data_IF_304183573589
#
_entry.id   IF_304183573589
#
_cell.length_a   1.000
_cell.length_b   1.000
_cell.length_c   1.000
_cell.angle_alpha   90.00
_cell.angle_beta   90.00
_cell.angle_gamma   90.00
#
_symmetry.space_group_name_H-M   'P 1'
#
loop_
_entity.id
_entity.type
_entity.pdbx_description
1 polymer ?
#
# COMPACT_ATOMS: atom_id res chain seq x y z
N UNK A 1 -19.12 8.33 9.28
CA UNK A 1 -18.99 7.01 9.27
C UNK A 1 -19.72 6.73 7.96
N UNK A 2 -19.46 6.61 6.69
CA UNK A 2 -20.03 6.63 5.56
C UNK A 2 -19.61 5.25 4.69
N UNK A 3 -20.95 4.89 4.72
CA UNK A 3 -21.57 3.14 4.72
C UNK A 3 -20.87 3.15 2.90
N UNK A 4 -19.89 2.35 2.79
CA UNK A 4 -19.77 2.45 1.17
C UNK A 4 -20.00 0.82 1.74
N UNK A 5 -21.08 0.69 0.94
CA UNK A 5 -21.38 -0.92 0.63
C UNK A 5 -20.68 -2.36 0.43
N UNK A 6 -19.37 -1.96 0.59
CA UNK A 6 -18.56 -3.33 0.77
C UNK A 6 -19.17 -4.10 1.84
N UNK A 7 -18.55 -5.68 2.11
CA UNK A 7 -18.24 -6.19 2.90
C UNK A 7 -17.32 -5.49 4.40
N UNK A 8 -17.67 -4.76 5.64
CA UNK A 8 -17.21 -4.19 6.25
C UNK A 8 -15.79 -5.21 6.93
N UNK A 9 -15.76 -5.98 6.70
CA UNK A 9 -14.79 -6.94 7.42
C UNK A 9 -13.70 -7.33 6.53
N UNK A 10 -13.91 -7.12 5.29
CA UNK A 10 -13.16 -6.74 4.41
C UNK A 10 -12.10 -5.45 4.22
N UNK A 11 -12.88 -4.34 4.44
CA UNK A 11 -12.18 -3.35 4.97
C UNK A 11 -12.05 -3.08 6.23
N UNK A 12 -12.14 -3.83 7.02
CA UNK A 12 -11.05 -3.40 8.80
C UNK A 12 -10.17 -4.82 8.38
N UNK A 13 -9.88 -5.72 7.81
CA UNK A 13 -8.58 -6.21 7.21
C UNK A 13 -7.79 -5.98 6.83
N UNK A 14 -8.23 -4.55 5.03
CA UNK A 14 -7.35 -3.73 5.27
C UNK A 14 -6.60 -2.97 5.65
N UNK A 15 -7.50 -2.19 6.89
CA UNK A 15 -7.19 -1.18 7.59
C UNK A 15 -6.11 -1.68 8.34
N UNK A 16 -6.22 -2.99 9.03
CA UNK A 16 -5.36 -3.70 9.89
C UNK A 16 -3.79 -3.70 9.25
N UNK A 17 -3.51 -4.43 8.19
CA UNK A 17 -2.61 -4.15 7.11
C UNK A 17 -1.93 -3.61 7.23
N UNK A 18 -2.97 -2.06 6.83
CA UNK A 18 -2.30 -0.87 6.84
C UNK A 18 -1.28 -0.35 8.12
N UNK A 19 -2.40 -0.70 9.22
CA UNK A 19 -1.31 -0.53 10.42
C UNK A 19 -0.07 -1.08 10.69
N UNK A 20 -0.24 -2.60 10.24
CA UNK A 20 0.99 -3.01 10.43
C UNK A 20 1.80 -2.37 9.23
N UNK A 21 1.88 -2.15 8.07
CA UNK A 21 2.45 -1.87 7.24
C UNK A 21 3.18 -0.06 8.09
N UNK A 22 2.52 0.90 8.42
CA UNK A 22 3.42 2.02 9.16
C UNK A 22 3.53 1.26 10.52
N UNK A 23 3.63 0.59 10.97
CA UNK A 23 4.20 0.27 12.59
C UNK A 23 5.70 -0.28 11.95
N UNK A 24 5.67 -1.36 10.86
CA UNK A 24 6.65 -1.86 10.33
C UNK A 24 7.59 -0.43 9.66
N UNK A 25 7.06 0.21 9.13
CA UNK A 25 8.04 1.46 8.87
C UNK A 25 8.63 2.23 9.83
N UNK A 26 7.63 2.33 10.85
CA UNK A 26 8.24 3.40 12.19
C UNK A 26 9.19 2.85 12.95
N UNK A 27 9.19 1.08 12.75
CA UNK A 27 9.72 0.57 14.22
C UNK A 27 9.43 0.53 15.57
N UNK A 28 8.14 0.60 15.12
CA UNK A 28 6.88 0.28 16.45
C UNK A 28 6.13 -0.82 16.72
N UNK A 29 5.84 -1.38 17.72
CA UNK A 29 4.99 -2.23 18.17
C UNK A 29 4.99 -3.42 17.94
N UNK A 30 5.81 -4.64 18.14
CA UNK A 30 5.81 -5.96 17.29
C UNK A 30 5.09 -6.75 17.86
N UNK A 31 4.52 -6.76 18.89
CA UNK A 31 3.23 -7.25 20.11
C UNK A 31 2.11 -7.04 18.78
N UNK A 32 1.77 -5.56 18.83
CA UNK A 32 0.47 -4.80 18.38
C UNK A 32 0.88 -5.44 16.79
N UNK A 33 1.94 -5.56 15.78
CA UNK A 33 1.69 -5.92 14.63
C UNK A 33 1.12 -7.33 14.29
N UNK A 34 1.23 -8.45 15.65
CA UNK A 34 0.80 -9.88 15.69
C UNK A 34 -0.50 -10.10 15.83
N UNK A 35 -1.01 -8.65 16.70
CA UNK A 35 -2.35 -8.96 17.00
C UNK A 35 -3.01 -8.15 15.66
N UNK A 36 -2.72 -7.38 14.93
CA UNK A 36 -3.26 -7.08 13.87
C UNK A 36 -3.65 -7.81 12.90
N UNK A 37 -2.28 -8.98 12.51
CA UNK A 37 -2.42 -9.61 11.93
C UNK A 37 -2.83 -11.09 11.84
N UNK A 38 -2.86 -11.36 13.28
CA UNK A 38 -4.36 -12.48 13.34
C UNK A 38 -5.56 -12.25 13.70
N UNK A 39 -6.04 -10.77 13.54
CA UNK A 39 -7.04 -10.29 13.47
C UNK A 39 -7.41 -10.35 11.71
N UNK A 40 -6.44 -9.79 11.08
CA UNK A 40 -7.13 -9.78 9.62
C UNK A 40 -7.03 -10.83 8.82
N UNK A 41 -6.22 -11.93 9.49
CA UNK A 41 -6.84 -13.36 9.02
C UNK A 41 -7.67 -13.88 9.36
N UNK A 42 -8.34 -13.55 10.71
CA UNK A 42 -9.21 -14.57 11.44
C UNK A 42 -10.35 -13.51 10.10
N UNK A 43 -10.68 -12.03 9.90
CA UNK A 43 -11.58 -11.56 8.72
C UNK A 43 -11.55 -12.13 7.52
N UNK A 44 -10.38 -12.46 7.27
CA UNK A 44 -10.32 -13.08 5.71
C UNK A 44 -10.76 -14.59 5.88
N UNK A 45 -10.55 -15.37 6.75
CA UNK A 45 -10.96 -16.52 6.57
C UNK A 45 -12.38 -17.09 7.33
N UNK A 46 -13.01 -16.05 7.97
CA UNK A 46 -14.83 -15.70 8.19
C UNK A 46 -15.05 -15.37 7.07
N UNK A 47 -14.88 -15.10 5.86
CA UNK A 47 -15.62 -14.48 4.56
C UNK A 47 -15.88 -15.73 3.78
N UNK A 48 -17.16 -15.10 3.63
CA UNK A 48 -17.67 -16.23 3.01
C UNK A 48 -18.32 -15.45 1.56
N UNK A 49 -18.30 -16.10 0.37
CA UNK A 49 -18.80 -15.61 -0.90
C UNK A 49 -19.99 -15.28 -0.89
N UNK A 50 -20.76 -14.22 -0.61
CA UNK A 50 -21.85 -13.38 -0.54
C UNK A 50 -22.85 -13.74 -2.28
N UNK A 51 -21.88 -13.46 -3.00
CA UNK A 51 -22.29 -13.98 -4.64
C UNK A 51 -21.88 -15.40 -4.88
N UNK A 52 -22.46 -16.22 -5.32
CA UNK A 52 -21.26 -17.20 -6.06
C UNK A 52 -21.07 -16.76 -7.32
N UNK A 53 -19.87 -17.04 -7.16
CA UNK A 53 -19.11 -16.69 -8.42
C UNK A 53 -18.09 -14.99 -8.45
N UNK A 54 -18.25 -14.33 -7.55
CA UNK A 54 -17.34 -13.19 -7.14
C UNK A 54 -16.10 -13.24 -6.95
N UNK A 55 -15.50 -13.43 -8.16
CA UNK A 55 -13.99 -13.58 -8.35
C UNK A 55 -13.32 -12.25 -8.33
N UNK A 56 -14.11 -10.88 -7.48
CA UNK A 56 -13.24 -9.96 -7.45
C UNK A 56 -13.10 -9.86 -5.83
N UNK A 57 -14.01 -10.03 -4.71
CA UNK A 57 -13.97 -10.71 -3.57
C UNK A 57 -13.34 -11.79 -3.03
N UNK A 58 -13.38 -13.17 -3.89
CA UNK A 58 -11.92 -14.01 -4.05
C UNK A 58 -10.75 -13.48 -4.43
N UNK A 59 -10.30 -12.93 -5.23
CA UNK A 59 -9.29 -12.12 -4.96
C UNK A 59 -8.63 -11.34 -4.15
N UNK A 60 -9.78 -10.05 -3.56
CA UNK A 60 -9.57 -9.33 -2.53
C UNK A 60 -8.95 -10.08 -1.42
N UNK A 61 -9.88 -11.34 -0.99
CA UNK A 61 -9.22 -12.11 0.31
C UNK A 61 -7.87 -13.20 -0.21
N UNK A 62 -7.39 -13.42 -1.22
CA UNK A 62 -6.60 -14.07 -1.32
C UNK A 62 -5.49 -13.42 -1.55
N UNK A 63 -5.20 -11.70 -2.52
CA UNK A 63 -3.95 -11.02 -1.83
C UNK A 63 -4.12 -10.70 -0.37
N UNK A 64 -5.29 -10.46 0.37
CA UNK A 64 -5.01 -9.98 1.82
C UNK A 64 -4.12 -11.18 2.43
N UNK A 65 -4.35 -12.72 2.14
CA UNK A 65 -3.88 -13.43 2.95
C UNK A 65 -2.72 -13.30 3.05
N UNK A 66 -1.97 -13.13 1.40
CA UNK A 66 -1.17 -13.51 0.75
C UNK A 66 -0.28 -12.07 1.94
N UNK A 67 -0.90 -10.77 2.00
CA UNK A 67 0.15 -9.54 2.75
C UNK A 67 0.03 -10.23 4.07
N UNK A 68 -0.98 -10.72 4.90
CA UNK A 68 -0.84 -11.32 6.15
C UNK A 68 0.17 -12.40 6.09
N UNK A 69 0.60 -13.48 5.34
CA UNK A 69 1.77 -14.45 5.20
C UNK A 69 2.64 -13.72 4.91
N UNK A 70 3.42 -12.53 4.20
CA UNK A 70 4.12 -11.47 3.73
C UNK A 70 4.63 -11.21 5.33
N UNK A 71 3.48 -10.19 5.69
CA UNK A 71 3.77 -9.69 6.90
C UNK A 71 4.08 -10.28 8.33
N UNK A 72 3.82 -11.68 8.55
CA UNK A 72 3.80 -12.48 9.16
C UNK A 72 5.37 -13.01 8.99
N UNK A 73 5.91 -13.31 8.06
CA UNK A 73 7.54 -13.56 7.30
C UNK A 73 8.47 -12.15 8.16
N UNK A 74 7.75 -11.29 7.19
CA UNK A 74 8.53 -10.20 8.50
C UNK A 74 9.16 -9.66 9.47
N UNK A 75 7.85 -9.75 10.17
CA UNK A 75 7.84 -9.95 11.74
C UNK A 75 8.82 -10.56 12.46
N UNK A 76 8.51 -12.40 11.83
CA UNK A 76 9.44 -12.98 12.09
C UNK A 76 10.73 -12.70 12.35
N UNK A 77 11.21 -12.17 10.76
CA UNK A 77 12.53 -11.97 10.58
C UNK A 77 13.09 -10.25 11.31
N UNK A 78 11.81 -9.69 11.43
CA UNK A 78 12.64 -8.40 12.40
C UNK A 78 12.64 -8.73 13.85
N UNK A 79 11.96 -9.23 14.21
CA UNK A 79 12.08 -9.94 15.81
C UNK A 79 13.21 -10.67 15.86
N UNK A 80 13.66 -11.95 15.27
CA UNK A 80 14.20 -13.36 15.53
C UNK A 80 15.73 -11.95 15.18
N UNK A 81 16.14 -11.45 14.69
CA UNK A 81 17.31 -10.50 13.62
C UNK A 81 17.63 -9.37 13.96
N UNK A 82 16.63 -8.77 14.53
CA UNK A 82 16.73 -7.29 14.54
C UNK A 82 17.12 -6.53 13.52
N UNK A 83 16.81 -7.02 12.26
CA UNK A 83 16.60 -6.35 11.38
C UNK A 83 15.79 -5.80 10.72
N UNK A 84 16.14 -4.37 11.29
CA UNK A 84 15.03 -3.00 11.04
C UNK A 84 14.95 -3.00 9.60
N UNK A 85 15.64 -3.11 8.65
CA UNK A 85 15.58 -2.57 7.26
C UNK A 85 15.18 -3.96 6.10
N UNK A 86 15.08 -3.01 4.61
CA UNK A 86 15.64 -4.05 3.80
C UNK A 86 13.78 -4.51 2.81
N UNK A 87 12.70 -4.76 3.51
CA UNK A 87 11.41 -5.11 3.08
C UNK A 87 10.86 -4.09 1.82
N UNK A 88 11.28 -3.12 1.95
CA UNK A 88 10.24 -2.03 1.44
C UNK A 88 11.04 -0.79 1.21
N UNK A 89 12.74 -0.31 1.64
CA UNK A 89 13.33 0.57 1.10
C UNK A 89 14.93 0.94 1.54
N UNK A 90 15.67 0.35 2.47
CA UNK A 90 16.41 0.31 3.13
C UNK A 90 17.88 -0.78 2.54
N UNK A 91 18.61 0.20 1.86
CA UNK A 91 19.63 -0.22 1.42
C UNK A 91 20.52 -0.99 2.18
N UNK A 92 20.37 -1.35 3.10
CA UNK A 92 20.87 -2.29 4.31
C UNK A 92 19.82 -3.27 4.79
N UNK A 93 19.03 -3.86 3.33
CA UNK A 93 18.41 -5.12 3.53
C UNK A 93 18.82 -6.23 3.60
N UNK A 94 18.40 -7.39 4.54
CA UNK A 94 19.09 -8.62 4.78
C UNK A 94 19.60 -9.45 3.27
N UNK A 95 20.77 -10.08 3.30
CA UNK A 95 21.35 -10.72 1.97
C UNK A 95 20.23 -11.31 1.33
N UNK A 96 19.53 -10.92 0.47
CA UNK A 96 18.46 -12.47 -0.39
C UNK A 96 19.28 -12.82 -0.93
N UNK A 97 19.55 -14.10 -0.24
CA UNK A 97 20.75 -15.11 -0.86
C UNK A 97 21.48 -16.30 0.39
N UNK A 98 21.91 -16.09 1.75
CA UNK A 98 22.42 -16.42 2.81
C UNK A 98 21.83 -16.55 3.87
N UNK A 99 20.18 -16.48 4.11
CA UNK A 99 19.43 -16.38 5.14
C UNK A 99 19.45 -17.54 5.96
N UNK A 100 19.42 -18.94 5.36
CA UNK A 100 19.84 -19.89 5.85
C UNK A 100 21.11 -20.03 7.29
N UNK A 101 21.57 -18.86 6.83
CA UNK A 101 22.82 -18.96 7.95
C UNK A 101 22.43 -17.99 9.14
N UNK A 102 21.25 -16.97 8.66
CA UNK A 102 20.61 -16.20 9.76
C UNK A 102 19.36 -16.80 11.13
N UNK A 103 18.69 -17.95 10.06
CA UNK A 103 17.72 -18.93 10.96
C UNK A 103 17.80 -19.73 11.36
N UNK A 104 19.30 -20.06 11.83
CA UNK A 104 19.58 -21.43 12.65
C UNK A 104 18.74 -22.12 12.95
N UNK A 105 17.81 -21.72 13.84
CA UNK A 105 16.82 -22.68 14.53
C UNK A 105 15.35 -22.75 13.93
N UNK A 106 15.57 -22.38 12.62
CA UNK A 106 14.32 -22.66 11.25
C UNK A 106 12.87 -21.94 11.95
N UNK A 107 13.09 -20.58 12.79
CA UNK A 107 11.76 -20.21 12.60
C UNK A 107 11.37 -19.85 11.82
N UNK A 108 11.93 -19.13 11.02
CA UNK A 108 11.29 -18.18 9.67
C UNK A 108 10.56 -19.15 8.79
N UNK A 109 11.65 -20.15 8.79
CA UNK A 109 11.33 -21.33 7.39
C UNK A 109 9.65 -21.48 7.12
N UNK A 110 8.74 -21.88 8.23
CA UNK A 110 7.43 -22.69 8.34
C UNK A 110 6.98 -21.17 7.93
N UNK A 111 6.97 -19.71 8.07
CA UNK A 111 6.30 -18.39 7.38
C UNK A 111 7.06 -18.25 6.21
N UNK A 112 8.03 -18.39 5.56
CA UNK A 112 8.32 -18.43 4.52
C UNK A 112 8.08 -19.45 3.07
N UNK A 113 7.64 -20.60 3.94
CA UNK A 113 7.19 -21.42 2.64
C UNK A 113 5.41 -21.29 3.07
N UNK A 114 5.09 -20.78 3.84
CA UNK A 114 3.35 -20.34 3.83
C UNK A 114 3.53 -19.04 3.02
N UNK A 115 4.73 -17.90 2.98
CA UNK A 115 4.02 -17.16 2.07
C UNK A 115 4.12 -17.53 0.95
N UNK A 116 5.14 -18.20 0.19
CA UNK A 116 5.41 -18.78 -1.31
C UNK A 116 4.17 -19.58 -1.72
N UNK A 117 3.70 -20.27 -0.53
CA UNK A 117 2.31 -21.12 -1.02
C UNK A 117 0.78 -20.20 -1.22
N UNK A 118 0.93 -19.34 -0.10
CA UNK A 118 -0.36 -18.11 -0.41
C UNK A 118 -0.31 -17.38 -1.26
N UNK A 119 0.90 -16.58 -1.44
CA UNK A 119 1.33 -16.04 -2.76
C UNK A 119 1.22 -16.55 -4.51
N UNK A 120 1.61 -17.76 -4.43
CA UNK A 120 0.84 -18.63 -5.42
C UNK A 120 -0.50 -18.40 -5.80
N UNK A 121 -1.52 -18.81 -4.84
CA UNK A 121 -2.53 -19.16 -4.35
C UNK A 121 -3.03 -18.03 -4.83
N UNK A 122 -3.11 -16.71 -4.23
CA UNK A 122 -2.90 -15.48 -4.93
C UNK A 122 -2.90 -14.89 -6.35
N UNK A 123 -1.84 -15.37 -6.78
CA UNK A 123 -1.70 -15.30 -8.45
C UNK A 123 -2.29 -16.00 -9.18
N UNK A 124 -3.01 -17.39 -8.82
CA UNK A 124 -4.00 -18.04 -9.32
C UNK A 124 -5.40 -17.32 -9.16
N UNK A 125 -6.04 -16.34 -8.31
CA UNK A 125 -7.16 -15.94 -8.28
C UNK A 125 -6.67 -14.32 -8.83
N UNK A 126 -5.50 -13.67 -9.39
CA UNK A 126 -5.80 -12.35 -9.50
C UNK A 126 -4.25 -12.63 -10.39
N UNK A 127 -4.06 -13.08 -11.80
CA UNK A 127 -2.54 -12.90 -12.51
C UNK A 127 -2.58 -11.89 -12.73
N UNK A 128 -2.66 -10.65 -12.67
CA UNK A 128 -2.38 -9.25 -13.21
C UNK A 128 -2.02 -8.35 -11.88
N UNK A 129 -2.21 -9.11 -10.45
CA UNK A 129 -1.92 -7.88 -9.05
C UNK A 129 -0.12 -7.81 -9.40
N UNK A 130 0.11 -6.85 -9.63
CA UNK A 130 1.68 -6.55 -9.36
C UNK A 130 1.87 -6.79 -8.05
N UNK A 131 1.83 -6.38 -7.22
CA UNK A 131 2.11 -6.78 -5.42
C UNK A 131 2.13 -8.02 -5.13
N UNK A 132 1.52 -9.39 -5.14
CA UNK A 132 1.68 -10.65 -4.93
C UNK A 132 2.85 -11.22 -6.00
N UNK A 133 3.59 -11.23 -6.73
CA UNK A 133 5.18 -11.12 -7.30
C UNK A 133 5.63 -10.88 -6.62
N UNK A 134 5.68 -9.39 -6.21
CA UNK A 134 7.20 -8.60 -5.13
C UNK A 134 7.30 -9.43 -3.69
N UNK A 135 5.97 -10.17 -2.89
CA UNK A 135 6.00 -10.85 -1.94
C UNK A 135 6.38 -12.09 -1.84
N UNK A 136 6.10 -13.30 -3.23
CA UNK A 136 6.37 -14.05 -3.95
C UNK A 136 8.21 -14.36 -3.52
N UNK A 137 8.56 -12.71 -4.61
CA UNK A 137 9.80 -12.99 -4.77
C UNK A 137 10.65 -12.66 -3.28
N UNK A 138 10.41 -11.74 -2.62
CA UNK A 138 10.89 -12.03 -1.16
C UNK A 138 10.71 -12.92 -0.12
N UNK A 139 9.36 -14.13 -0.14
CA UNK A 139 9.64 -15.26 0.27
C UNK A 139 10.82 -16.00 -0.26
N UNK A 140 10.70 -15.56 -1.50
CA UNK A 140 11.52 -17.06 -2.39
C UNK A 140 12.86 -16.91 -2.34
N UNK A 141 13.07 -15.75 -2.32
CA UNK A 141 14.48 -15.25 -1.82
C UNK A 141 15.27 -15.39 -0.11
N UNK A 142 14.02 -15.14 0.73
CA UNK A 142 13.89 -15.54 1.82
C UNK A 142 14.26 -17.04 2.37
N UNK A 143 13.93 -17.78 1.62
CA UNK A 143 14.16 -19.93 1.34
C UNK A 143 15.12 -19.84 0.78
N UNK A 144 16.55 -18.94 0.49
CA UNK A 144 17.31 -19.17 -0.98
C UNK A 144 17.15 -19.66 -2.16
N UNK A 145 15.79 -19.08 -3.18
CA UNK A 145 15.24 -19.61 -4.25
C UNK A 145 15.53 -18.47 -4.97
N UNK A 146 17.30 -18.32 -4.88
CA UNK A 146 17.35 -16.93 -5.83
C UNK A 146 16.64 -17.10 -6.90
N UNK A 147 16.91 -18.48 -8.01
CA UNK A 147 16.36 -18.81 -9.24
C UNK A 147 14.53 -18.06 -9.38
N UNK A 148 14.24 -18.28 -8.25
CA UNK A 148 12.79 -17.97 -8.11
C UNK A 148 11.90 -16.74 -7.58
N UNK A 149 13.09 -15.94 -6.82
CA UNK A 149 12.87 -14.76 -6.54
C UNK A 149 13.15 -13.88 -7.81
N UNK A 150 14.08 -13.95 -8.45
CA UNK A 150 14.72 -13.37 -9.45
C UNK A 150 13.38 -13.46 -10.79
N UNK A 151 12.69 -14.34 -10.82
CA UNK A 151 11.66 -14.29 -11.75
C UNK A 151 10.69 -13.36 -11.42
N UNK A 152 9.52 -13.73 -9.86
CA UNK A 152 8.90 -13.45 -9.51
C UNK A 152 9.40 -11.33 -9.29
N UNK A 153 10.72 -11.12 -9.01
CA UNK A 153 10.62 -9.42 -9.18
C UNK A 153 10.65 -9.09 -10.85
N UNK A 154 11.01 -10.07 -11.55
CA UNK A 154 10.49 -9.55 -12.99
C UNK A 154 9.69 -9.63 -13.29
N UNK A 155 8.28 -10.47 -13.08
CA UNK A 155 6.97 -10.29 -13.04
C UNK A 155 6.55 -9.71 -12.28
N UNK A 156 6.79 -9.18 -11.43
CA UNK A 156 6.36 -7.64 -10.42
C UNK A 156 6.29 -6.53 -11.77
N UNK A 157 8.11 -6.30 -11.97
CA UNK A 157 7.99 -5.19 -12.78
C UNK A 157 7.59 -5.38 -14.34
N UNK A 158 7.10 -6.09 -14.45
CA UNK A 158 6.71 -6.60 -16.32
C UNK A 158 4.88 -6.17 -15.60
N UNK A 159 4.41 -6.36 -14.32
CA UNK A 159 2.84 -5.80 -14.22
C UNK A 159 3.45 -3.64 -13.85
N UNK A 160 4.05 -4.03 -12.97
CA UNK A 160 4.48 -2.52 -12.51
C UNK A 160 5.58 -1.92 -12.85
N UNK A 161 6.19 -1.32 -14.46
CA UNK A 161 7.71 -1.32 -14.47
C UNK A 161 8.23 -0.13 -13.58
N UNK A 162 7.63 0.47 -13.17
CA UNK A 162 8.00 1.73 -12.31
C UNK A 162 8.16 1.64 -10.52
N UNK A 163 7.89 0.32 -10.34
CA UNK A 163 8.07 -0.48 -8.91
C UNK A 163 9.43 -0.34 -8.33
N UNK A 164 9.56 0.35 -7.68
CA UNK A 164 11.28 0.80 -7.56
C UNK A 164 11.54 -0.09 -6.23
N UNK A 165 10.89 -1.13 -5.19
CA UNK A 165 11.71 -1.83 -4.52
C UNK A 165 11.48 -2.96 -5.40
N UNK A 166 10.85 -3.71 -6.25
CA UNK A 166 10.98 -5.10 -7.26
C UNK A 166 12.35 -4.75 -7.85
N UNK A 167 12.63 -2.91 -8.32
CA UNK A 167 13.74 -3.23 -8.96
C UNK A 167 15.20 -3.06 -7.80
N UNK A 168 15.15 -2.73 -6.67
CA UNK A 168 15.93 -2.48 -5.55
C UNK A 168 16.20 -3.93 -5.54
N UNK A 169 15.35 -4.96 -4.74
CA UNK A 169 15.52 -6.35 -5.23
C UNK A 169 15.91 -7.00 -5.92
N UNK A 170 15.79 -7.07 -7.54
CA UNK A 170 16.76 -7.17 -8.11
C UNK A 170 18.42 -7.08 -8.38
N UNK A 171 18.26 -5.63 -7.75
CA UNK A 171 19.96 -5.04 -7.92
C UNK A 171 20.46 -5.98 -7.01
N UNK A 172 20.15 -5.94 -5.39
CA UNK A 172 20.54 -6.65 -4.60
C UNK A 172 21.08 -8.22 -5.05
N UNK A 173 20.08 -8.73 -5.83
CA UNK A 173 20.22 -9.95 -6.56
C UNK A 173 21.57 -10.08 -7.68
N UNK A 174 22.20 -9.14 -7.92
CA UNK A 174 23.13 -8.65 -8.83
C UNK A 174 22.41 -9.09 -10.21
N UNK A 175 20.67 -8.65 -10.57
CA UNK A 175 20.05 -8.97 -11.91
C UNK A 175 19.89 -7.02 -12.06
N UNK A 176 20.40 -6.42 -13.26
CA UNK A 176 19.80 -5.10 -13.72
C UNK A 176 18.44 -5.21 -13.77
N UNK A 177 17.53 -4.27 -13.01
CA UNK A 177 16.44 -3.64 -13.74
C UNK A 177 15.86 -3.77 -15.11
N UNK A 178 15.15 -3.94 -15.65
CA UNK A 178 14.56 -3.85 -16.76
C UNK A 178 14.46 -2.03 -16.82
N UNK A 179 14.80 -1.26 -17.46
CA UNK A 179 14.70 0.08 -17.72
C UNK A 179 12.77 0.09 -18.23
N UNK A 180 12.38 1.06 -17.10
CA UNK A 180 10.87 1.31 -17.32
C UNK A 180 10.50 1.89 -18.77
N UNK A 181 9.39 1.68 -19.24
CA UNK A 181 8.98 2.09 -20.42
C UNK A 181 8.40 3.98 -20.10
N UNK A 182 8.91 4.85 -21.16
CA UNK A 182 7.60 5.56 -20.64
C UNK A 182 6.53 6.14 -20.23
N UNK A 183 6.62 6.59 -19.35
CA UNK A 183 5.11 6.95 -18.44
C UNK A 183 3.75 6.96 -19.31
N UNK A 184 3.06 5.67 -19.43
CA UNK A 184 1.85 5.88 -19.93
C UNK A 184 1.00 6.80 -19.31
N UNK A 185 0.21 7.71 -20.71
CA UNK A 185 -0.49 8.50 -19.95
C UNK A 185 -1.59 8.14 -19.88
N UNK A 186 -2.49 6.73 -20.14
CA UNK A 186 -3.74 6.07 -19.65
C UNK A 186 -2.90 5.28 -18.56
N UNK A 187 -3.94 5.16 -17.79
CA UNK A 187 -3.69 4.07 -16.49
C UNK A 187 -4.04 3.02 -16.93
N UNK A 188 -3.42 1.87 -17.43
CA UNK A 188 -4.06 0.62 -17.41
C UNK A 188 -4.84 -0.09 -16.65
N UNK A 189 -5.00 0.92 -15.52
CA UNK A 189 -5.67 0.10 -14.25
C UNK A 189 -7.08 -0.90 -14.17
N UNK A 190 -7.43 -1.53 -13.32
CA UNK A 190 -8.85 -2.08 -13.25
C UNK A 190 -9.76 -1.39 -13.14
N UNK A 191 -9.79 -0.51 -12.27
CA UNK A 191 -10.62 -0.12 -11.01
C UNK A 191 -10.71 1.53 -11.11
N UNK A 192 -11.63 2.27 -10.79
CA UNK A 192 -12.18 3.56 -10.62
C UNK A 192 -11.53 3.64 -8.84
N UNK A 193 -10.99 4.77 -8.65
CA UNK A 193 -10.75 5.23 -7.47
C UNK A 193 -10.67 6.07 -7.55
N UNK A 194 -10.36 7.28 -6.19
CA UNK A 194 -9.98 8.41 -5.79
C UNK A 194 -8.60 7.70 -5.15
N UNK A 195 -7.49 8.37 -5.38
CA UNK A 195 -6.19 8.63 -4.05
C UNK A 195 -5.81 10.07 -4.19
N UNK A 196 -5.92 10.06 -2.46
CA UNK A 196 -5.44 11.26 -1.44
C UNK A 196 -4.13 10.89 -1.58
N UNK A 197 -3.08 11.73 -2.07
CA UNK A 197 -1.93 11.76 -1.56
C UNK A 197 -1.47 13.42 -0.84
N UNK A 198 -1.06 12.58 0.72
CA UNK A 198 -0.56 13.58 1.61
C UNK A 198 0.75 13.42 1.61
N UNK A 199 1.27 14.68 1.71
CA UNK A 199 3.25 14.63 2.29
C UNK A 199 3.26 15.81 3.17
N UNK A 200 3.49 15.61 4.22
CA UNK A 200 3.84 15.60 5.71
C UNK A 200 5.17 16.22 5.76
N UNK A 201 5.60 17.20 6.24
CA UNK A 201 6.79 17.92 5.75
C UNK A 201 7.41 17.04 7.61
N UNK A 202 8.40 16.45 7.12
CA UNK A 202 9.07 15.81 8.42
C UNK A 202 10.21 16.39 9.21
N UNK A 203 10.94 17.03 7.99
CA UNK A 203 12.77 17.66 8.50
C UNK A 203 12.37 18.88 7.08
N UNK A 204 13.40 19.63 7.60
CA UNK A 204 13.71 20.88 6.71
C UNK A 204 13.49 20.49 4.92
N UNK A 205 14.45 18.99 4.82
CA UNK A 205 14.38 18.75 3.50
C UNK A 205 13.76 17.20 3.52
N UNK A 206 13.01 16.75 4.05
CA UNK A 206 12.04 15.65 4.04
C UNK A 206 11.13 15.61 4.19
N UNK A 207 10.49 15.00 3.24
CA UNK A 207 8.76 14.53 3.33
C UNK A 207 8.36 13.37 3.54
N UNK A 208 7.52 12.95 4.32
CA UNK A 208 6.83 11.71 4.30
C UNK A 208 5.57 11.84 3.26
N UNK A 209 5.73 10.64 2.29
CA UNK A 209 4.25 10.58 1.81
C UNK A 209 3.22 9.75 2.07
N UNK A 210 2.20 9.54 2.37
CA UNK A 210 0.89 8.95 2.49
C UNK A 210 0.18 8.53 1.32
N UNK A 211 -0.45 7.50 0.90
CA UNK A 211 -1.23 7.53 -0.34
C UNK A 211 -2.99 6.76 0.23
N UNK A 212 -3.99 7.30 -0.04
CA UNK A 212 -5.29 6.79 0.78
C UNK A 212 -6.22 6.75 -0.43
N UNK A 213 -7.06 5.41 -0.42
CA UNK A 213 -7.77 4.91 -1.86
C UNK A 213 -8.93 4.65 -1.33
N UNK A 214 -10.13 5.68 -2.00
CA UNK A 214 -11.26 6.06 -1.70
C UNK A 214 -12.33 5.02 -2.74
N UNK A 215 -13.23 4.78 -2.50
CA UNK A 215 -14.26 4.50 -3.43
C UNK A 215 -15.02 5.26 -4.11
N UNK A 216 -15.23 6.35 -3.30
CA UNK A 216 -15.80 7.74 -3.81
C UNK A 216 -15.52 9.21 -3.84
N UNK A 217 -15.45 10.15 -4.58
CA UNK A 217 -14.54 11.60 -4.47
C UNK A 217 -15.14 12.03 -3.00
N UNK A 218 -16.60 11.66 -2.48
CA UNK A 218 -17.11 12.32 -1.35
C UNK A 218 -16.43 12.06 -0.24
N UNK A 219 -16.11 10.60 0.41
CA UNK A 219 -14.88 10.36 0.71
C UNK A 219 -13.44 10.78 1.07
N UNK A 220 -13.18 11.09 -0.37
CA UNK A 220 -11.87 11.39 -0.42
C UNK A 220 -11.73 13.04 -0.38
N UNK A 221 -12.87 13.91 -0.24
CA UNK A 221 -12.84 15.21 -0.54
C UNK A 221 -13.06 15.27 1.36
N UNK A 222 -13.76 14.53 2.34
CA UNK A 222 -13.88 15.13 3.53
C UNK A 222 -12.08 14.48 4.21
N UNK A 223 -11.68 13.62 3.85
CA UNK A 223 -10.60 13.52 4.76
C UNK A 223 -9.50 14.38 4.13
N UNK A 224 -9.33 15.26 3.00
CA UNK A 224 -8.63 16.57 2.61
C UNK A 224 -9.46 17.55 3.20
N UNK A 225 -10.78 17.24 3.68
CA UNK A 225 -11.09 18.93 4.52
C UNK A 225 -10.73 18.78 6.24
N UNK A 226 -10.32 17.34 6.23
CA UNK A 226 -9.93 17.34 7.63
C UNK A 226 -8.39 17.66 7.69
N UNK A 227 -7.67 16.73 6.61
CA UNK A 227 -6.24 17.53 6.78
C UNK A 227 -5.47 19.04 7.19
N UNK A 228 -6.32 19.88 6.37
CA UNK A 228 -6.46 21.10 6.49
C UNK A 228 -6.75 21.60 7.65
N UNK A 229 -7.83 21.42 8.96
CA UNK A 229 -8.78 21.54 9.73
C UNK A 229 -7.84 20.77 10.72
N UNK A 230 -7.26 20.73 10.61
CA UNK A 230 -6.58 19.83 12.23
C UNK A 230 -5.45 20.53 12.95
N UNK A 231 -5.11 21.89 12.09
CA UNK A 231 -4.05 22.59 12.74
C UNK A 231 -4.43 24.11 12.98
N UNK A 232 -5.13 24.54 13.72
CA UNK A 232 -5.82 25.58 14.51
C UNK A 232 -4.94 26.43 14.77
N UNK A 233 -3.34 26.44 15.12
CA UNK A 233 -2.25 27.23 15.06
C UNK A 233 -1.58 28.19 14.06
N UNK A 234 -1.46 26.85 12.99
CA UNK A 234 -0.86 27.11 11.33
C UNK A 234 -1.08 28.44 10.69
N UNK A 235 -0.18 29.07 10.35
CA UNK A 235 -0.33 30.43 9.33
C UNK A 235 -0.59 30.24 8.21
N UNK A 236 -0.96 30.78 7.53
CA UNK A 236 -1.59 30.47 6.17
C UNK A 236 -0.17 30.41 5.27
N UNK A 237 1.03 31.26 5.28
CA UNK A 237 1.80 31.54 4.79
C UNK A 237 2.91 30.13 4.83
N UNK A 238 2.55 29.35 6.19
CA UNK A 238 3.66 28.10 6.62
C UNK A 238 2.32 27.10 5.69
N UNK A 239 1.47 26.92 5.34
CA UNK A 239 0.58 25.86 5.03
C UNK A 239 1.18 25.21 3.67
N UNK A 240 1.35 25.33 2.80
CA UNK A 240 2.89 25.24 2.07
C UNK A 240 3.65 24.54 2.12
N UNK A 241 4.57 24.76 3.14
CA UNK A 241 5.31 24.55 3.73
C UNK A 241 5.71 22.95 4.54
N UNK A 242 4.27 23.01 4.89
CA UNK A 242 3.97 21.93 6.01
C UNK A 242 3.39 20.54 6.06
N UNK A 243 2.33 20.90 4.04
CA UNK A 243 1.50 19.67 4.13
C UNK A 243 1.74 19.95 2.66
N UNK A 244 1.45 19.38 1.72
CA UNK A 244 0.96 18.85 0.08
C UNK A 244 -0.03 18.30 -0.27
N UNK A 245 -1.20 18.46 -0.90
CA UNK A 245 -2.08 17.64 -0.83
C UNK A 245 -2.67 17.46 -2.37
N UNK A 246 -2.71 16.31 -2.88
CA UNK A 246 -2.88 15.82 -3.96
C UNK A 246 -4.01 15.10 -4.19
N UNK A 247 -5.74 15.13 -4.63
CA UNK A 247 -6.32 14.58 -4.80
C UNK A 247 -6.06 13.75 -6.63
N UNK A 248 -6.14 12.51 -6.60
CA UNK A 248 -5.93 12.07 -7.88
C UNK A 248 -7.39 11.23 -8.60
N UNK A 249 -7.72 11.30 -9.40
CA UNK A 249 -9.39 10.95 -9.89
C UNK A 249 -8.52 9.64 -10.79
N UNK A 250 -8.63 8.36 -10.43
CA UNK A 250 -8.42 7.26 -11.27
C UNK A 250 -9.49 6.52 -12.30
N UNK A 251 -9.77 6.72 -12.76
CA UNK A 251 -10.37 6.13 -13.81
C UNK A 251 -10.16 4.92 -15.05
N UNK A 252 -10.57 3.53 -15.32
CA UNK A 252 -9.76 2.70 -16.26
C UNK A 252 -10.19 3.51 -18.03
N UNK A 253 -8.91 3.10 -18.42
CA UNK A 253 -8.86 3.52 -19.73
C UNK A 253 -8.96 5.54 -19.70
N UNK A 254 -8.49 5.65 -18.88
CA UNK A 254 -8.08 7.28 -18.78
C UNK A 254 -7.25 7.61 -18.46
N UNK A 255 -6.72 8.85 -19.06
CA UNK A 255 -6.00 9.79 -17.98
C UNK A 255 -6.07 9.94 -16.58
N UNK A 256 -5.29 10.20 -15.57
CA UNK A 256 -5.12 10.46 -14.30
C UNK A 256 -5.65 12.10 -14.33
N UNK A 257 -6.50 12.40 -13.64
CA UNK A 257 -6.71 13.57 -13.04
C UNK A 257 -6.69 13.64 -12.35
N UNK A 258 -5.57 15.28 -12.07
CA UNK A 258 -4.97 15.26 -10.58
C UNK A 258 -5.46 16.81 -10.06
N UNK A 259 -5.90 17.45 -9.01
CA UNK A 259 -5.95 18.08 -8.20
C UNK A 259 -5.38 18.40 -6.78
N UNK A 260 -4.15 19.82 -7.52
CA UNK A 260 -3.75 20.08 -6.09
C UNK A 260 -4.59 21.14 -5.36
N UNK A 261 -4.39 20.27 -4.30
CA UNK A 261 -5.45 21.01 -2.74
C UNK A 261 -5.15 22.35 -2.13
N UNK A 262 -4.05 22.37 -1.77
CA UNK A 262 -3.77 23.37 -1.55
C UNK A 262 -3.04 24.70 -2.04
N UNK A 263 -3.03 24.50 -3.15
CA UNK A 263 -3.60 25.67 -4.18
C UNK A 263 -5.05 26.37 -4.25
N UNK A 264 -5.63 25.55 -3.39
CA UNK A 264 -7.35 25.54 -3.60
C UNK A 264 -7.45 25.99 -2.12
N UNK A 265 -6.99 26.54 -1.31
CA UNK A 265 -7.06 26.69 -0.10
C UNK A 265 -7.13 28.06 0.06
N UNK A 266 -7.91 29.51 0.02
CA UNK A 266 -7.78 30.54 -0.26
C UNK A 266 -6.76 31.29 0.82
N UNK A 267 -6.64 32.62 0.98
CA UNK A 267 -5.72 33.40 0.99
C UNK A 267 -6.17 33.48 2.37
N UNK A 268 -7.50 33.95 3.07
CA UNK A 268 -8.27 33.81 4.25
C UNK A 268 -9.04 32.97 4.97
N UNK A 269 -8.82 32.33 5.89
CA UNK A 269 -8.34 33.36 6.97
C UNK A 269 -6.59 32.77 7.06
N UNK A 270 -5.77 34.18 7.87
CA UNK A 270 -4.37 33.91 7.75
C UNK A 270 -3.70 32.94 9.09
N UNK A 271 -4.51 32.89 9.93
CA UNK A 271 -4.63 31.07 11.10
C UNK A 271 -5.39 30.14 10.59
N UNK A 272 -5.49 29.25 10.63
CA UNK A 272 -6.24 27.99 10.76
C UNK A 272 -7.68 27.96 11.25
N UNK A 273 -8.38 27.46 10.97
CA UNK A 273 -8.77 26.36 10.61
C UNK A 273 -8.88 26.59 8.86
N UNK A 274 -8.74 25.96 8.19
CA UNK A 274 -8.07 25.79 6.56
C UNK A 274 -9.72 25.38 5.96
N UNK A 275 -10.10 25.79 4.90
CA UNK A 275 -11.45 25.23 3.79
C UNK A 275 -10.28 25.44 2.68
N UNK A 276 -10.87 23.72 1.71
CA UNK A 276 -10.51 23.85 0.06
C UNK A 276 -11.41 24.09 -0.75
N UNK A 277 -11.19 24.94 -1.42
CA UNK A 277 -12.13 25.17 -2.58
C UNK A 277 -12.47 24.36 -3.92
N UNK A 278 -13.83 23.76 -3.49
CA UNK A 278 -13.71 22.69 -4.17
C UNK A 278 -14.78 22.57 -5.85
N UNK A 279 -14.76 24.30 -6.18
CA UNK A 279 -15.19 24.75 -7.36
C UNK A 279 -14.61 24.06 -8.42
N UNK A 280 -15.58 23.10 -9.44
CA UNK A 280 -15.17 22.47 -10.45
C UNK A 280 -14.03 21.20 -9.90
N UNK A 281 -14.25 20.81 -8.71
CA UNK A 281 -13.87 19.45 -8.65
C UNK A 281 -15.02 18.81 -8.34
N UNK A 282 -14.98 17.16 -9.43
CA UNK A 282 -16.41 16.50 -9.00
C UNK A 282 -16.34 16.04 -7.61
N UNK A 283 -17.34 15.37 -7.49
CA UNK A 283 -17.71 15.14 -6.02
C UNK A 283 -18.91 13.91 -6.47
N UNK A 284 -20.11 13.74 -6.98
CA UNK A 284 -21.07 13.00 -7.40
C UNK A 284 -20.23 11.43 -8.64
N UNK A 285 -19.02 11.89 -9.54
CA UNK A 285 -18.62 11.49 -10.40
C UNK A 285 -18.48 9.69 -10.00
N UNK A 286 -19.20 8.74 -11.00
CA UNK A 286 -19.11 7.55 -10.44
C UNK A 286 -17.45 6.90 -10.72
N UNK A 287 -17.27 5.73 -9.90
CA UNK A 287 -15.42 5.32 -10.21
C UNK A 287 -15.52 4.56 -10.41
N UNK A 288 -16.02 3.77 -11.78
CA UNK A 288 -16.55 2.65 -12.47
C UNK A 288 -15.64 1.39 -13.05
N UNK A 289 -15.26 0.81 -12.89
CA UNK A 289 -16.00 -0.40 -11.70
C UNK A 289 -15.03 0.11 -11.07
N UNK A 290 -16.23 0.07 -9.90
CA UNK A 290 -14.88 0.20 -8.03
C UNK A 290 -14.10 -0.64 -7.80
N UNK A 291 -13.21 -0.05 -7.29
CA UNK A 291 -12.09 -0.75 -6.44
C UNK A 291 -12.73 -1.46 -5.39
N UNK A 292 -12.40 -2.91 -5.38
CA UNK A 292 -13.11 -3.71 -4.53
C UNK A 292 -12.79 -3.26 -2.69
N UNK A 293 -13.86 -3.41 -1.83
CA UNK A 293 -13.90 -3.48 -0.81
C UNK A 293 -12.77 -3.62 0.22
N UNK A 294 -11.38 -3.56 0.51
CA UNK A 294 -10.58 -4.13 1.21
C UNK A 294 -9.18 -3.94 0.20
N UNK A 295 -9.31 -4.36 -0.70
CA UNK A 295 -8.23 -4.75 -1.91
C UNK A 295 -7.14 -3.64 -1.60
N UNK A 296 -6.01 -3.97 -0.99
CA UNK A 296 -4.55 -3.78 -1.00
C UNK A 296 -4.28 -3.64 -2.95
N UNK A 297 -3.73 -2.17 -3.10
CA UNK A 297 -2.85 -2.10 -4.23
C UNK A 297 -1.48 -1.51 -4.22
N UNK A 298 -0.74 -1.98 -5.20
CA UNK A 298 0.74 -1.29 -5.37
C UNK A 298 0.76 -0.50 -6.31
N UNK A 299 0.95 0.36 -6.25
CA UNK A 299 1.50 1.65 -7.07
C UNK A 299 2.36 3.07 -6.49
N UNK A 300 3.06 2.64 -7.62
CA UNK A 300 4.59 3.72 -7.08
C UNK A 300 5.51 3.80 -6.48
N UNK A 301 5.62 1.97 -6.19
CA UNK A 301 6.43 0.93 -5.37
C UNK A 301 5.83 0.95 -4.12
N UNK A 302 4.77 1.70 -3.67
CA UNK A 302 4.29 1.92 -2.20
C UNK A 302 2.31 0.56 -2.26
N UNK A 303 2.34 0.02 -1.32
CA UNK A 303 1.02 -0.66 -0.87
C UNK A 303 -0.18 0.44 -0.45
N UNK A 304 -1.20 0.27 -0.90
CA UNK A 304 -2.01 1.79 -0.89
C UNK A 304 -3.31 0.86 -0.07
N UNK A 305 -4.11 1.53 0.40
CA UNK A 305 -4.94 0.86 1.37
C UNK A 305 -6.07 1.63 1.13
N UNK A 306 -7.44 0.98 1.80
CA UNK A 306 -8.55 1.47 1.68
C UNK A 306 -8.92 2.33 2.89
N UNK A 307 -9.21 3.81 2.46
CA UNK A 307 -9.68 5.13 3.98
C UNK A 307 -8.62 4.44 5.19
N UNK A 308 -7.39 4.43 5.14
CA UNK A 308 -6.45 3.75 5.97
C UNK A 308 -5.15 5.24 6.20
N UNK A 309 -5.91 5.95 7.39
CA UNK A 309 -4.81 6.83 8.15
C UNK A 309 -3.58 6.21 8.57
N UNK A 310 -2.20 7.25 7.94
CA UNK A 310 -0.79 6.89 8.87
C UNK A 310 -1.85 7.23 10.39
N UNK A 311 -1.04 6.07 11.58
CA UNK A 311 -1.09 7.20 12.96
C UNK A 311 -0.08 7.70 12.64
N UNK A 312 -0.39 9.02 14.04
CA UNK A 312 0.51 10.14 14.18
C UNK A 312 1.69 9.60 15.01
N UNK A 313 3.03 10.48 14.33
CA UNK A 313 4.05 10.20 14.63
C UNK A 313 4.45 10.41 15.93
#
# INVERSE_FOLDING_TARGET
>A
MIDDGGDARLVRAGRLLAECWWRFRFGNGTEEIADHLAEAERLYDSFTDQTPGDVESAATVAIGRSTVAAFALRLCVDVEHGLNGGWDWDHEGPPLGEMEEWDEDGVSAAAAERAVRVARAALDADPDDPLVPLQLGQALAWIGDRDGAVAAYAEALRRDPWDGAAGECLGMLDVDPPKPPPADPVSRRRYGFAALRVEDRVTNSEWFEQRRLYGSLAAARADADAAVRDDEGLERELLEHTLRLELEVRLPGRPVTTYDLISRVPDHPDVGPFAIDWSGVPVDEPLEPPLPPGRVLRMDGMPCFYAATAPAP
#
